data_IF_550376050194
#
_entry.id   IF_550376050194
#
_cell.length_a   1.000
_cell.length_b   1.000
_cell.length_c   1.000
_cell.angle_alpha   90.00
_cell.angle_beta   90.00
_cell.angle_gamma   90.00
#
_symmetry.space_group_name_H-M   'P 1'
#
loop_
_entity.id
_entity.type
_entity.pdbx_description
1 polymer ?
#
# COMPACT_ATOMS: atom_id res chain seq x y z
N UNK A 1 -22.33 -43.40 61.35
CA UNK A 1 -20.85 -43.25 60.81
C UNK A 1 -20.50 -44.74 60.16
N UNK A 2 -20.01 -44.20 59.02
CA UNK A 2 -19.83 -45.51 58.45
C UNK A 2 -18.47 -45.02 57.62
N UNK A 3 -17.12 -45.81 57.77
CA UNK A 3 -16.20 -45.16 56.92
C UNK A 3 -16.07 -46.27 55.48
N UNK A 4 -16.22 -45.93 54.78
CA UNK A 4 -15.76 -46.49 53.13
C UNK A 4 -14.27 -46.38 53.52
N UNK A 5 -13.22 -47.28 53.48
CA UNK A 5 -12.38 -47.89 53.13
C UNK A 5 -11.69 -47.18 51.65
N UNK A 6 -11.01 -46.48 50.98
CA UNK A 6 -10.37 -47.07 49.42
C UNK A 6 -9.41 -47.38 49.93
N UNK A 7 -9.51 -48.72 48.90
CA UNK A 7 -8.17 -49.27 48.47
C UNK A 7 -7.50 -47.96 46.42
N UNK A 8 -6.27 -47.97 46.95
CA UNK A 8 -5.55 -47.11 45.73
C UNK A 8 -6.17 -48.12 44.42
N UNK A 9 -6.73 -47.08 43.47
CA UNK A 9 -6.97 -48.01 42.18
C UNK A 9 -5.57 -47.97 41.42
N UNK A 10 -5.26 -48.94 40.77
CA UNK A 10 -4.22 -49.59 40.21
C UNK A 10 -3.77 -48.23 38.72
N UNK A 11 -2.68 -47.54 38.81
CA UNK A 11 -2.49 -47.10 37.60
C UNK A 11 -1.45 -47.55 36.69
N UNK A 12 -2.38 -48.53 35.51
CA UNK A 12 -1.85 -49.05 34.43
C UNK A 12 -3.17 -48.75 33.69
N UNK A 13 -3.12 -47.80 32.98
CA UNK A 13 -3.77 -47.59 31.77
C UNK A 13 -2.81 -46.30 30.49
N UNK A 14 -2.48 -47.17 29.40
CA UNK A 14 -1.70 -45.85 28.79
C UNK A 14 -2.44 -44.94 28.65
N UNK A 15 -1.82 -43.37 28.83
CA UNK A 15 -2.45 -42.32 28.34
C UNK A 15 -2.54 -42.44 26.78
N UNK A 16 -3.60 -42.59 26.03
CA UNK A 16 -3.87 -42.44 24.76
C UNK A 16 -3.51 -40.85 24.31
N UNK A 17 -2.66 -40.48 23.98
CA UNK A 17 -2.20 -38.96 23.68
C UNK A 17 -3.45 -38.91 22.27
N UNK A 18 -4.36 -37.93 22.01
CA UNK A 18 -4.76 -37.56 20.95
C UNK A 18 -4.08 -37.06 20.00
N UNK A 19 -3.70 -37.60 19.11
CA UNK A 19 -2.38 -37.74 17.94
C UNK A 19 -2.43 -36.56 17.09
N UNK A 20 -3.65 -35.71 17.52
CA UNK A 20 -4.03 -34.39 16.57
C UNK A 20 -3.22 -33.17 16.99
N UNK A 21 -2.35 -32.82 17.83
CA UNK A 21 -1.36 -32.06 18.08
C UNK A 21 0.18 -32.39 18.43
N UNK A 22 0.30 -33.40 17.69
CA UNK A 22 1.71 -34.06 17.83
C UNK A 22 2.56 -33.38 16.93
N UNK A 23 3.58 -32.61 16.80
CA UNK A 23 4.10 -31.84 15.76
C UNK A 23 5.22 -32.79 14.95
N UNK A 24 4.80 -32.85 13.47
CA UNK A 24 5.10 -34.07 12.58
C UNK A 24 6.89 -33.16 11.53
N UNK A 25 7.64 -34.13 12.28
CA UNK A 25 9.31 -33.37 11.74
C UNK A 25 8.94 -33.39 10.08
N UNK A 26 9.55 -32.57 9.34
CA UNK A 26 9.11 -32.33 7.59
C UNK A 26 10.50 -32.28 7.27
N UNK A 27 11.14 -32.38 6.47
CA UNK A 27 12.77 -32.00 5.39
C UNK A 27 12.07 -31.13 4.28
N UNK A 28 12.59 -30.60 4.50
CA UNK A 28 12.06 -28.99 3.57
C UNK A 28 13.82 -28.31 2.83
N UNK A 29 14.02 -29.37 1.40
CA UNK A 29 15.20 -29.02 1.39
C UNK A 29 16.54 -28.94 1.95
N UNK A 30 16.46 -30.24 2.68
CA UNK A 30 17.65 -30.30 3.98
C UNK A 30 17.48 -29.60 5.55
N UNK A 31 16.28 -28.62 5.33
CA UNK A 31 16.10 -28.06 6.55
C UNK A 31 14.73 -28.54 7.24
N UNK A 32 15.09 -28.76 8.84
CA UNK A 32 13.87 -30.24 9.64
C UNK A 32 12.93 -28.78 9.97
N UNK A 33 11.75 -28.79 9.82
CA UNK A 33 10.97 -28.15 10.31
C UNK A 33 9.66 -28.78 10.90
N UNK A 34 9.38 -28.26 12.29
CA UNK A 34 8.36 -28.41 13.48
C UNK A 34 7.18 -27.96 13.15
N UNK A 35 6.14 -28.78 12.79
CA UNK A 35 4.61 -28.10 12.34
C UNK A 35 3.77 -28.68 12.95
N UNK A 36 3.10 -28.75 13.35
CA UNK A 36 1.25 -29.18 13.94
C UNK A 36 0.89 -29.65 12.83
N UNK A 37 0.18 -30.60 13.13
CA UNK A 37 -1.47 -31.73 12.07
C UNK A 37 -2.19 -30.35 11.40
N UNK A 38 -2.57 -29.41 12.86
CA UNK A 38 -3.78 -28.34 12.43
C UNK A 38 -3.20 -27.48 11.44
N UNK A 39 -2.25 -26.81 11.33
CA UNK A 39 -1.26 -26.28 10.21
C UNK A 39 -0.89 -26.89 9.00
N UNK A 40 -0.97 -27.90 8.83
CA UNK A 40 -0.86 -28.81 7.46
C UNK A 40 -1.97 -29.32 6.99
N UNK A 41 -3.34 -29.93 7.76
CA UNK A 41 -4.28 -29.82 7.11
C UNK A 41 -4.71 -28.56 6.26
N UNK A 42 -4.11 -27.63 6.13
CA UNK A 42 -5.17 -26.18 5.67
C UNK A 42 -4.11 -25.73 4.17
N UNK A 43 -3.26 -26.88 3.87
CA UNK A 43 -2.25 -27.11 2.89
C UNK A 43 -3.47 -28.31 1.89
N UNK A 44 -3.51 -28.20 1.15
CA UNK A 44 -4.40 -29.39 0.12
C UNK A 44 -3.35 -30.34 -0.23
N UNK A 45 -2.35 -30.20 -0.63
CA UNK A 45 -0.85 -30.94 -1.15
C UNK A 45 -0.97 -31.87 0.04
N UNK A 46 -0.37 -31.18 1.24
CA UNK A 46 -0.05 -31.53 2.24
C UNK A 46 -0.49 -32.64 3.24
N UNK A 47 -1.89 -32.05 3.22
CA UNK A 47 -3.18 -33.32 3.57
C UNK A 47 -3.14 -34.64 3.20
N UNK A 48 -2.94 -34.91 1.67
CA UNK A 48 -3.19 -35.70 0.94
C UNK A 48 -1.73 -36.64 1.12
N UNK A 49 -0.60 -35.74 1.37
CA UNK A 49 0.95 -36.47 2.08
C UNK A 49 0.10 -37.36 3.26
N UNK A 50 -0.27 -37.05 4.15
CA UNK A 50 -1.00 -37.67 5.63
C UNK A 50 -1.68 -38.81 5.60
N UNK A 51 -2.65 -38.14 4.49
CA UNK A 51 -4.18 -39.10 4.49
C UNK A 51 -3.78 -40.46 3.88
N UNK A 52 -2.85 -40.44 2.87
CA UNK A 52 -2.60 -41.49 1.61
C UNK A 52 -2.05 -42.48 1.43
N UNK A 53 -0.87 -42.86 2.88
CA UNK A 53 0.43 -43.39 2.94
C UNK A 53 1.32 -43.38 1.69
N UNK A 54 1.23 -41.86 0.83
CA UNK A 54 2.13 -41.91 -0.14
C UNK A 54 3.44 -41.40 0.00
N UNK A 55 3.97 -40.52 1.71
CA UNK A 55 4.68 -40.37 2.00
C UNK A 55 5.52 -41.65 2.82
N UNK A 56 5.75 -42.77 1.99
CA UNK A 56 6.51 -43.78 2.61
C UNK A 56 7.59 -43.72 1.03
N UNK A 57 7.39 -43.14 -0.20
CA UNK A 57 8.37 -43.11 -0.90
C UNK A 57 9.21 -41.80 -0.98
N UNK A 58 8.60 -40.65 -0.19
CA UNK A 58 9.23 -39.48 0.12
C UNK A 58 9.68 -38.99 1.38
N UNK A 59 10.15 -40.13 2.03
CA UNK A 59 11.16 -40.45 3.35
C UNK A 59 12.76 -40.19 3.12
N UNK A 60 13.09 -39.11 3.98
CA UNK A 60 14.62 -38.89 3.81
C UNK A 60 15.42 -40.21 4.35
N UNK A 61 16.64 -39.66 4.97
CA UNK A 61 17.55 -41.45 5.46
C UNK A 61 16.82 -41.33 6.97
N UNK A 62 16.31 -40.81 7.02
CA UNK A 62 16.00 -40.07 8.91
C UNK A 62 14.59 -40.66 8.98
N UNK A 63 13.74 -41.35 7.97
CA UNK A 63 12.52 -41.40 7.74
C UNK A 63 11.65 -40.59 8.20
N UNK A 64 12.05 -39.33 8.53
CA UNK A 64 10.84 -37.65 7.75
C UNK A 64 10.43 -37.37 6.23
N UNK A 65 9.25 -37.21 5.90
CA UNK A 65 8.96 -36.94 4.82
C UNK A 65 9.92 -35.64 4.35
N UNK A 66 10.06 -35.83 3.27
CA UNK A 66 11.07 -34.96 2.24
C UNK A 66 10.38 -34.37 1.75
N UNK A 67 10.70 -32.81 1.41
CA UNK A 67 10.09 -32.21 -0.06
C UNK A 67 11.66 -31.21 -0.60
N UNK A 68 11.56 -31.99 -1.87
CA UNK A 68 13.12 -30.95 -2.72
C UNK A 68 12.18 -29.66 -2.93
N UNK A 69 12.40 -28.63 -2.17
CA UNK A 69 12.09 -27.10 -2.15
C UNK A 69 12.86 -26.45 -1.57
N UNK A 70 12.67 -25.00 -1.76
CA UNK A 70 13.37 -24.23 -0.79
C UNK A 70 12.59 -23.67 0.62
N UNK A 71 13.66 -24.13 1.08
CA UNK A 71 13.23 -23.79 3.38
C UNK A 71 12.71 -22.38 3.62
N UNK A 72 13.30 -21.47 2.67
CA UNK A 72 13.06 -19.88 3.01
C UNK A 72 11.88 -19.64 2.78
N UNK A 73 11.30 -20.22 1.56
CA UNK A 73 9.98 -19.72 1.09
C UNK A 73 8.85 -20.60 1.62
N UNK A 74 9.30 -21.74 2.03
CA UNK A 74 8.32 -22.76 3.14
C UNK A 74 7.89 -22.06 4.51
N UNK A 75 9.47 -21.89 4.76
CA UNK A 75 9.16 -20.96 6.50
C UNK A 75 7.96 -19.91 6.42
N UNK A 76 8.04 -19.12 5.21
CA UNK A 76 7.03 -18.13 5.11
C UNK A 76 5.69 -18.66 4.99
N UNK A 77 5.39 -19.42 3.86
CA UNK A 77 4.22 -20.38 3.84
C UNK A 77 3.56 -21.02 5.15
N UNK A 78 4.58 -21.07 5.99
CA UNK A 78 4.01 -21.60 7.71
C UNK A 78 3.61 -20.85 8.52
N UNK A 79 4.78 -19.64 8.30
CA UNK A 79 4.14 -17.97 8.75
C UNK A 79 2.34 -17.89 8.23
N UNK A 80 2.12 -17.82 7.11
CA UNK A 80 0.92 -17.16 6.33
C UNK A 80 -0.24 -18.15 7.16
N UNK A 81 0.27 -19.92 6.70
CA UNK A 81 -0.96 -20.93 7.42
C UNK A 81 -1.25 -20.69 8.60
N UNK A 82 -0.06 -20.00 9.70
CA UNK A 82 -0.14 -19.81 10.99
C UNK A 82 -1.01 -18.36 11.75
N UNK A 83 -1.55 -17.62 10.33
CA UNK A 83 -2.09 -16.76 10.33
C UNK A 83 -1.67 -14.85 10.59
N UNK A 84 -0.50 -15.06 10.54
CA UNK A 84 0.53 -14.31 10.10
C UNK A 84 0.58 -13.12 8.88
N UNK A 85 0.29 -11.98 9.19
CA UNK A 85 0.48 -11.03 7.77
C UNK A 85 2.01 -11.60 6.97
N UNK A 86 1.85 -11.01 5.78
CA UNK A 86 3.24 -11.31 5.19
C UNK A 86 3.78 -9.82 5.31
N UNK A 87 5.05 -9.57 5.97
CA UNK A 87 5.77 -8.66 5.99
C UNK A 87 7.31 -8.34 4.97
N UNK A 88 6.83 -6.93 4.47
CA UNK A 88 8.35 -6.84 3.82
C UNK A 88 9.50 -7.84 4.18
N UNK A 89 10.33 -8.48 3.40
CA UNK A 89 11.27 -9.45 3.35
C UNK A 89 12.24 -9.22 2.52
N UNK A 90 13.59 -8.87 3.28
CA UNK A 90 14.98 -8.66 2.39
C UNK A 90 15.54 -9.61 1.22
N UNK A 91 15.21 -10.77 1.04
CA UNK A 91 15.18 -11.41 -0.01
C UNK A 91 14.17 -12.29 -0.54
N UNK A 92 12.71 -11.88 0.17
CA UNK A 92 11.75 -12.74 -1.02
C UNK A 92 10.89 -12.10 -1.12
N UNK A 93 9.94 -12.19 -2.10
CA UNK A 93 9.19 -11.41 -2.80
C UNK A 93 7.93 -11.56 -2.18
N UNK A 94 6.60 -11.13 -2.00
CA UNK A 94 5.15 -11.69 -2.09
C UNK A 94 5.24 -12.42 -3.29
N UNK A 95 5.45 -12.52 -4.12
CA UNK A 95 4.84 -13.41 -5.73
C UNK A 95 5.80 -15.00 -5.49
N UNK A 96 6.94 -14.77 -5.23
CA UNK A 96 7.92 -15.95 -4.93
C UNK A 96 6.91 -16.86 -3.41
N UNK A 97 6.73 -16.29 -2.51
CA UNK A 97 5.89 -16.62 -1.31
C UNK A 97 4.63 -17.20 -1.84
N UNK A 98 3.48 -16.66 -2.34
CA UNK A 98 2.53 -16.66 -2.91
C UNK A 98 2.57 -18.16 -4.15
N UNK A 99 3.35 -17.87 -4.78
CA UNK A 99 3.86 -19.03 -5.77
C UNK A 99 4.46 -20.72 -5.14
N UNK A 100 4.64 -20.24 -4.20
CA UNK A 100 5.29 -21.23 -2.75
C UNK A 100 4.11 -22.02 -2.40
N UNK A 101 3.10 -21.19 -2.20
CA UNK A 101 1.70 -21.29 -1.46
C UNK A 101 0.93 -22.14 -2.48
N UNK A 102 1.16 -22.07 -3.82
CA UNK A 102 0.41 -22.26 -4.95
C UNK A 102 0.47 -23.92 -4.89
N UNK A 103 2.06 -24.24 -4.81
CA UNK A 103 2.45 -25.75 -5.06
C UNK A 103 2.27 -26.46 -3.91
N UNK A 104 1.60 -25.82 -2.62
CA UNK A 104 1.37 -26.60 -1.52
C UNK A 104 -0.02 -26.77 -1.52
N UNK A 105 -0.87 -25.72 -2.23
CA UNK A 105 -2.04 -26.09 -2.81
C UNK A 105 -3.21 -25.36 -1.54
N UNK A 106 -2.24 -24.45 -1.21
CA UNK A 106 -3.28 -23.56 0.39
C UNK A 106 -3.86 -22.72 -0.88
N UNK A 107 -5.20 -22.72 -0.37
CA UNK A 107 -6.18 -21.54 -0.93
C UNK A 107 -6.16 -20.17 -0.97
N UNK A 108 -6.25 -19.93 -1.87
CA UNK A 108 -5.56 -18.35 -2.60
C UNK A 108 -6.50 -17.20 -1.66
N UNK A 109 -7.65 -17.69 -1.24
CA UNK A 109 -8.31 -16.63 -0.12
C UNK A 109 -8.02 -16.75 0.75
N UNK A 110 -7.64 -17.81 1.36
CA UNK A 110 -6.87 -17.77 2.91
C UNK A 110 -5.36 -16.50 2.86
N UNK A 111 -4.67 -16.48 1.42
CA UNK A 111 -3.62 -16.24 1.33
C UNK A 111 -3.39 -15.03 0.84
N UNK A 112 -4.27 -14.21 0.56
CA UNK A 112 -4.26 -13.13 0.03
C UNK A 112 -5.09 -12.73 0.38
N UNK A 113 -5.84 -12.79 1.68
CA UNK A 113 -6.04 -12.25 2.54
C UNK A 113 -4.75 -11.44 3.57
N UNK A 114 -3.83 -12.06 3.68
CA UNK A 114 -2.52 -11.86 4.60
C UNK A 114 -1.44 -11.49 3.31
N UNK A 115 -1.81 -10.88 2.64
CA UNK A 115 -0.81 -10.10 1.21
C UNK A 115 -0.60 -8.91 1.78
N UNK A 116 0.73 -8.29 1.55
CA UNK A 116 1.09 -7.29 1.82
C UNK A 116 0.34 -6.11 1.76
N UNK A 117 0.02 -4.48 2.18
CA UNK A 117 -0.45 -3.89 1.72
C UNK A 117 -0.08 -3.24 0.49
N UNK A 118 -1.11 -3.19 -0.71
CA UNK A 118 -0.37 -2.28 -2.25
C UNK A 118 0.34 -1.60 -1.80
N UNK A 119 1.87 -1.90 -2.51
CA UNK A 119 2.87 -0.84 -2.32
C UNK A 119 2.35 0.73 -3.19
N UNK A 120 2.24 1.90 -2.46
CA UNK A 120 2.25 3.07 -3.04
C UNK A 120 2.91 3.80 -3.60
N UNK A 121 2.33 3.19 -5.04
CA UNK A 121 3.35 3.65 -6.13
C UNK A 121 3.48 5.55 -6.31
N UNK A 122 4.29 5.75 -5.69
CA UNK A 122 4.13 7.67 -6.01
C UNK A 122 5.06 7.62 -6.94
N UNK A 123 3.98 8.55 -8.45
CA UNK A 123 4.51 9.30 -9.43
C UNK A 123 5.92 9.89 -8.81
N UNK A 124 6.92 10.07 -9.68
CA UNK A 124 8.18 10.52 -9.79
C UNK A 124 7.95 12.11 -9.75
N UNK A 125 8.86 12.66 -8.88
CA UNK A 125 8.72 14.43 -8.70
C UNK A 125 9.00 14.66 -10.23
N UNK A 126 8.18 15.68 -10.43
CA UNK A 126 7.73 16.43 -11.92
C UNK A 126 8.02 18.19 -11.78
N UNK A 127 8.68 18.39 -12.87
CA UNK A 127 8.75 20.22 -12.77
C UNK A 127 7.82 20.04 -13.77
N UNK A 128 6.60 20.94 -13.76
CA UNK A 128 5.16 21.48 -15.03
C UNK A 128 5.33 22.51 -15.00
N UNK A 129 4.69 23.01 -15.92
CA UNK A 129 4.42 24.43 -16.56
C UNK A 129 2.96 25.02 -15.97
N UNK A 130 2.64 25.58 -15.42
CA UNK A 130 1.23 26.04 -14.96
C UNK A 130 0.42 26.62 -15.97
N UNK A 131 -0.21 26.86 -16.65
CA UNK A 131 -1.13 27.70 -17.15
C UNK A 131 -2.44 28.40 -17.02
N UNK A 132 -2.73 29.66 -16.69
CA UNK A 132 -4.02 30.42 -16.78
C UNK A 132 -4.23 31.17 -17.56
N UNK A 133 -5.14 30.68 -18.38
CA UNK A 133 -5.75 32.05 -19.10
C UNK A 133 -6.81 32.77 -18.95
N UNK A 134 -6.37 34.39 -18.70
CA UNK A 134 -7.13 35.53 -18.72
C UNK A 134 -8.33 35.93 -19.94
N UNK A 135 -9.41 36.07 -19.80
CA UNK A 135 -10.06 36.58 -20.92
C UNK A 135 -10.70 37.98 -20.29
N UNK A 136 -10.15 39.27 -21.37
CA UNK A 136 -10.54 40.68 -21.06
C UNK A 136 -12.29 40.46 -21.11
N UNK A 137 -13.20 41.19 -20.93
CA UNK A 137 -14.96 41.43 -21.01
C UNK A 137 -15.27 42.74 -21.37
N UNK A 138 -14.52 43.61 -21.85
CA UNK A 138 -14.58 45.32 -21.63
C UNK A 138 -15.68 45.99 -20.82
N UNK A 139 -15.53 45.17 -19.54
CA UNK A 139 -16.65 45.89 -18.89
C UNK A 139 -16.37 47.12 -18.18
N UNK A 140 -17.35 47.86 -18.34
CA UNK A 140 -17.67 49.46 -17.31
C UNK A 140 -16.92 49.49 -16.20
N UNK A 141 -17.10 47.86 -15.50
CA UNK A 141 -16.95 48.15 -13.94
C UNK A 141 -15.19 47.64 -13.93
N UNK A 142 -14.73 48.37 -13.51
CA UNK A 142 -13.21 48.16 -13.36
C UNK A 142 -12.66 46.88 -12.76
N UNK A 143 -13.71 46.29 -11.98
CA UNK A 143 -13.37 44.88 -11.28
C UNK A 143 -14.15 43.68 -12.00
N UNK A 144 -14.62 43.79 -13.06
CA UNK A 144 -15.20 43.23 -13.80
C UNK A 144 -14.39 42.55 -15.34
N UNK A 145 -13.37 43.13 -15.25
CA UNK A 145 -12.19 43.23 -16.63
C UNK A 145 -12.03 41.87 -17.07
N UNK A 146 -11.61 41.18 -15.86
CA UNK A 146 -11.04 39.70 -16.24
C UNK A 146 -11.42 38.71 -15.53
N UNK A 147 -11.27 37.53 -16.55
CA UNK A 147 -11.43 36.19 -16.21
C UNK A 147 -11.40 35.24 -16.45
N UNK A 148 -11.32 34.21 -15.76
CA UNK A 148 -10.36 32.62 -16.13
C UNK A 148 -11.09 32.38 -16.87
N UNK A 149 -10.56 31.81 -18.34
CA UNK A 149 -11.25 31.32 -19.64
C UNK A 149 -10.50 29.82 -19.58
N UNK A 150 -9.30 29.68 -19.00
CA UNK A 150 -8.59 28.27 -19.26
C UNK A 150 -7.95 28.19 -18.38
N UNK A 151 -7.08 26.86 -17.71
CA UNK A 151 -6.93 26.62 -16.48
C UNK A 151 -6.84 26.09 -14.86
N UNK A 152 -8.37 26.14 -15.61
CA UNK A 152 -9.26 25.94 -13.99
C UNK A 152 -9.13 25.23 -13.44
N UNK A 153 -8.93 24.05 -13.94
CA UNK A 153 -8.64 22.35 -14.05
C UNK A 153 -7.21 22.23 -12.94
N UNK A 154 -6.29 23.33 -13.33
CA UNK A 154 -4.67 23.18 -12.47
C UNK A 154 -5.03 24.65 -12.03
N UNK A 155 -6.00 24.71 -11.21
CA UNK A 155 -5.83 26.23 -10.38
C UNK A 155 -5.38 25.84 -8.54
N UNK A 156 -4.05 26.21 -8.20
CA UNK A 156 -3.40 26.02 -6.99
C UNK A 156 -4.27 26.45 -6.35
N UNK A 157 -4.69 26.35 -4.66
CA UNK A 157 -4.79 26.50 -3.64
C UNK A 157 -4.53 28.35 -3.72
N UNK A 158 -3.62 28.62 -3.87
CA UNK A 158 -2.88 29.98 -3.91
C UNK A 158 -3.58 31.10 -4.99
N UNK A 159 -4.27 30.57 -5.54
CA UNK A 159 -4.70 31.03 -6.59
C UNK A 159 -6.50 31.24 -6.38
N UNK A 160 -7.00 30.23 -5.70
CA UNK A 160 -7.95 29.97 -5.51
C UNK A 160 -8.60 31.14 -3.97
N UNK A 161 -7.47 30.88 -3.06
CA UNK A 161 -7.20 32.09 -1.92
C UNK A 161 -7.13 33.20 -2.56
N UNK A 162 -6.82 33.42 -3.92
CA UNK A 162 -6.55 35.04 -4.69
C UNK A 162 -7.95 35.52 -4.89
N UNK A 163 -9.20 34.33 -5.39
CA UNK A 163 -10.37 34.47 -5.99
C UNK A 163 -11.27 35.63 -5.24
N UNK A 164 -11.89 36.51 -5.49
CA UNK A 164 -12.97 37.38 -5.11
C UNK A 164 -14.21 36.36 -4.82
N UNK A 165 -14.35 35.89 -3.28
CA UNK A 165 -15.16 34.96 -2.25
C UNK A 165 -14.43 34.15 -2.02
N UNK A 166 -13.25 34.00 -2.08
CA UNK A 166 -12.01 32.66 -1.41
C UNK A 166 -12.26 31.51 -1.71
N UNK A 167 -11.64 30.66 -1.47
CA UNK A 167 -11.49 28.59 -1.89
C UNK A 167 -13.30 28.45 -1.99
N UNK A 168 -13.12 27.88 -3.22
CA UNK A 168 -14.03 27.25 -3.67
C UNK A 168 -15.93 28.27 -4.31
N UNK A 169 -15.16 29.26 -4.31
CA UNK A 169 -16.08 30.22 -5.02
C UNK A 169 -16.42 30.12 -6.40
N UNK A 170 -17.59 30.00 -6.58
CA UNK A 170 -18.14 30.02 -8.50
C UNK A 170 -17.95 31.63 -8.90
N UNK A 171 -17.16 32.45 -8.55
CA UNK A 171 -16.14 33.29 -8.97
C UNK A 171 -15.08 32.80 -10.03
N UNK A 172 -14.84 33.57 -11.51
CA UNK A 172 -13.52 33.25 -12.50
C UNK A 172 -13.19 34.67 -12.43
N UNK A 173 -13.34 35.79 -11.71
CA UNK A 173 -12.66 36.69 -11.67
C UNK A 173 -11.39 36.99 -10.78
N UNK A 174 -10.68 37.07 -12.15
CA UNK A 174 -9.06 36.83 -11.52
C UNK A 174 -8.03 38.23 -12.10
N UNK A 175 -7.55 39.14 -11.06
CA UNK A 175 -6.89 40.85 -11.88
C UNK A 175 -5.67 40.01 -12.39
N UNK A 176 -4.72 40.43 -13.52
CA UNK A 176 -3.53 39.60 -14.20
C UNK A 176 -2.42 40.24 -12.84
N UNK A 177 -2.30 41.28 -12.12
CA UNK A 177 -1.77 41.41 -11.17
C UNK A 177 -1.08 40.63 -9.83
N UNK A 178 -2.88 39.75 -9.91
CA UNK A 178 -2.32 38.66 -8.64
C UNK A 178 -1.61 37.67 -9.20
N UNK A 179 -1.93 37.02 -10.68
CA UNK A 179 -0.80 36.17 -10.74
C UNK A 179 0.82 36.50 -11.07
N UNK A 180 0.60 37.71 -11.23
CA UNK A 180 2.07 38.10 -11.23
C UNK A 180 3.25 38.18 -10.26
N UNK A 181 1.90 38.17 -9.02
CA UNK A 181 2.64 38.19 -7.76
C UNK A 181 2.86 36.79 -7.21
N UNK A 182 1.76 36.04 -7.62
CA UNK A 182 2.44 34.39 -7.67
C UNK A 182 3.07 33.92 -8.57
N UNK A 183 3.74 34.69 -9.16
CA UNK A 183 5.17 34.54 -9.74
C UNK A 183 4.52 33.84 -11.40
N UNK A 184 3.61 34.13 -11.84
CA UNK A 184 3.34 33.94 -13.24
C UNK A 184 4.03 34.72 -13.86
N UNK A 185 4.43 34.58 -15.64
CA UNK A 185 4.56 35.69 -16.34
C UNK A 185 3.66 35.73 -17.14
N UNK A 186 3.68 36.72 -17.10
CA UNK A 186 2.18 37.13 -19.31
C UNK A 186 3.20 36.95 -20.27
N UNK A 187 2.47 36.19 -20.69
CA UNK A 187 2.59 35.36 -22.13
C UNK A 187 2.29 36.29 -23.25
N UNK A 188 1.88 36.01 -24.22
CA UNK A 188 1.43 36.77 -25.63
C UNK A 188 0.06 37.10 -25.48
N UNK A 189 -0.45 37.94 -25.55
CA UNK A 189 -1.92 38.45 -25.80
C UNK A 189 -2.56 38.02 -26.88
N UNK A 190 -3.34 37.25 -27.42
CA UNK A 190 -4.36 36.80 -28.73
C UNK A 190 -5.07 37.79 -29.27
N UNK A 191 -4.97 38.66 -29.45
CA UNK A 191 -6.05 40.01 -30.02
C UNK A 191 -7.36 39.29 -30.22
N UNK A 192 -7.27 38.22 -31.15
CA UNK A 192 -8.29 37.85 -31.46
C UNK A 192 -9.52 37.73 -30.52
N UNK A 193 -9.15 37.41 -29.49
CA UNK A 193 -10.56 36.85 -28.78
C UNK A 193 -9.75 37.41 -27.23
N UNK A 194 -9.41 38.66 -27.16
CA UNK A 194 -8.76 39.79 -26.40
C UNK A 194 -8.36 38.36 -24.40
N UNK A 195 -7.71 37.03 -24.96
CA UNK A 195 -6.93 36.45 -24.03
C UNK A 195 -5.33 36.70 -24.20
N UNK A 196 -5.25 36.71 -22.61
CA UNK A 196 -3.89 36.74 -22.23
C UNK A 196 -3.53 35.24 -21.48
N UNK A 197 -2.57 34.65 -21.32
CA UNK A 197 -1.83 33.51 -20.93
C UNK A 197 -0.88 33.83 -20.36
N UNK A 198 -0.98 33.48 -18.90
CA UNK A 198 0.09 33.39 -17.61
C UNK A 198 0.17 32.12 -17.45
N UNK A 199 1.57 32.24 -17.35
CA UNK A 199 2.68 30.54 -17.27
C UNK A 199 3.54 31.03 -15.73
N UNK A 200 3.68 29.70 -15.08
CA UNK A 200 4.37 29.52 -14.36
C UNK A 200 5.24 28.02 -14.03
N UNK A 201 6.93 27.82 -13.73
CA UNK A 201 7.16 26.16 -13.04
C UNK A 201 6.90 26.07 -11.97
N UNK A 202 6.58 24.99 -12.02
CA UNK A 202 6.32 24.07 -10.42
C UNK A 202 6.98 23.06 -10.13
N UNK A 203 7.07 22.83 -9.57
CA UNK A 203 7.63 21.12 -8.92
C UNK A 203 6.62 20.52 -8.15
N UNK A 204 6.21 19.44 -8.53
CA UNK A 204 5.18 18.56 -7.25
C UNK A 204 6.35 17.60 -6.76
N UNK A 205 5.88 17.64 -5.64
CA UNK A 205 6.63 16.43 -4.86
C UNK A 205 5.58 15.87 -4.06
N UNK A 206 6.44 14.17 -4.00
CA UNK A 206 5.51 13.33 -3.50
C UNK A 206 5.78 12.59 -2.11
N UNK A 207 4.96 12.38 -0.95
CA UNK A 207 5.66 11.97 0.08
C UNK A 207 4.14 10.68 0.74
N UNK A 208 5.03 9.69 0.92
CA UNK A 208 4.96 8.34 1.32
C UNK A 208 4.28 8.76 2.84
N UNK A 209 3.12 8.22 3.08
CA UNK A 209 2.17 8.00 4.78
C UNK A 209 3.08 6.45 5.07
N UNK A 210 3.81 6.41 5.83
CA UNK A 210 4.67 5.06 6.24
C UNK A 210 3.48 4.79 7.28
N UNK A 211 2.28 4.44 7.44
CA UNK A 211 1.61 3.96 8.38
C UNK A 211 1.59 5.26 9.53
N UNK A 212 1.45 6.75 9.24
CA UNK A 212 1.43 7.66 10.19
C UNK A 212 1.48 9.20 9.60
N UNK A 213 1.29 9.98 10.17
CA UNK A 213 0.96 11.25 10.26
C UNK A 213 2.89 11.57 9.90
N UNK A 214 2.55 12.10 8.06
CA UNK A 214 4.22 12.70 8.01
C UNK A 214 3.65 13.68 7.92
N UNK A 215 5.05 14.83 8.54
CA UNK A 215 5.12 15.95 9.04
C UNK A 215 5.92 16.62 7.79
N UNK A 216 5.45 17.23 6.77
CA UNK A 216 6.29 18.50 5.85
C UNK A 216 6.21 19.46 6.61
N UNK A 217 6.90 21.10 6.81
CA UNK A 217 7.03 22.04 6.71
C UNK A 217 6.46 22.50 5.80
N UNK A 218 6.01 23.46 6.10
CA UNK A 218 5.05 24.98 5.11
C UNK A 218 6.24 25.22 4.57
N UNK A 219 6.46 25.78 3.25
CA UNK A 219 7.77 26.40 2.57
C UNK A 219 7.14 27.55 2.12
N UNK A 220 7.53 28.95 2.12
CA UNK A 220 7.16 29.69 1.34
C UNK A 220 6.70 29.72 -0.26
N UNK A 221 7.34 28.81 -0.78
CA UNK A 221 7.43 28.44 -2.14
C UNK A 221 6.16 27.71 -2.73
N UNK A 222 5.28 26.86 -1.29
CA UNK A 222 4.73 26.29 -1.08
C UNK A 222 3.05 26.93 -1.94
N UNK A 223 2.53 26.29 -3.18
CA UNK A 223 1.07 26.95 -4.06
C UNK A 223 -0.15 26.06 -3.74
N UNK A 224 0.24 24.71 -3.28
CA UNK A 224 -0.60 23.63 -2.93
C UNK A 224 -0.51 22.29 -2.27
N UNK A 225 -1.10 21.97 -1.57
CA UNK A 225 -0.98 20.75 -0.54
C UNK A 225 -2.15 20.10 -0.64
N UNK A 226 -2.16 19.03 -1.07
CA UNK A 226 -3.13 17.76 -1.02
C UNK A 226 -2.31 16.66 -0.43
N UNK A 227 -3.49 16.39 1.01
CA UNK A 227 -3.45 15.53 1.72
C UNK A 227 -4.31 13.79 1.46
N UNK A 228 -3.83 13.03 1.19
CA UNK A 228 -4.40 11.72 0.74
C UNK A 228 -4.27 10.56 1.96
N UNK A 229 -5.03 9.62 2.66
CA UNK A 229 -4.55 8.51 3.34
C UNK A 229 -2.87 7.93 3.60
N UNK A 230 -2.67 7.61 1.88
CA UNK A 230 -1.54 7.18 1.88
C UNK A 230 -0.45 7.57 1.58
N UNK A 231 -0.28 9.32 1.16
CA UNK A 231 1.02 10.25 0.47
C UNK A 231 0.02 11.29 0.66
N UNK A 232 1.77 12.78 0.50
CA UNK A 232 1.42 14.02 0.42
C UNK A 232 1.49 14.42 -0.91
N UNK A 233 0.42 15.01 -1.48
CA UNK A 233 1.24 16.23 -2.70
C UNK A 233 1.76 17.36 -2.12
N UNK A 234 2.91 17.80 -2.52
CA UNK A 234 3.10 19.68 -2.07
C UNK A 234 4.04 19.91 -3.31
N UNK A 235 3.19 21.45 -4.14
CA UNK A 235 3.64 21.44 -5.06
C UNK A 235 4.21 23.03 -4.68
N UNK A 236 5.35 23.33 -5.26
CA UNK A 236 6.21 24.40 -4.74
C UNK A 236 6.37 25.32 -6.44
N UNK A 237 6.43 26.53 -5.91
CA UNK A 237 7.17 27.47 -7.23
C UNK A 237 8.43 27.24 -7.75
N UNK A 238 8.88 27.15 -8.87
CA UNK A 238 10.13 26.05 -9.39
C UNK A 238 10.75 28.09 -9.97
N UNK A 239 11.85 28.37 -10.00
CA UNK A 239 12.27 29.27 -10.40
C UNK A 239 12.88 28.80 -11.40
N UNK A 240 12.79 29.54 -12.62
CA UNK A 240 13.07 29.36 -13.92
C UNK A 240 14.42 29.67 -14.39
#
# INVERSE_FOLDING_TARGET
MLKASLAPADITQPFVMNSSLAPTPLNVGGQIFMVSRATWMRAGFLATLLADDLGHDMMDTAGNIFIDRDPELFGEVVRLLRGYAFVRHPRLTWQEVRAEADFYQVRSEDIDALAPPPAVVLPPERVTTQVVTLLWVGSNDPRNRWHVSGGRKSLTQDIDASMPGGPGAASTRLEPEILERLGFQKGETTFTLSKTEFTRTVRIAFYEKMGGAISVPVLPEEVHREDHPQWLQITYTHPQ
#
